data_IF_815208843532
#
_entry.id   IF_815208843532
#
_cell.length_a   1.000
_cell.length_b   1.000
_cell.length_c   1.000
_cell.angle_alpha   90.00
_cell.angle_beta   90.00
_cell.angle_gamma   90.00
#
_symmetry.space_group_name_H-M   'P 1'
#
loop_
_entity.id
_entity.type
_entity.pdbx_description
1 polymer ?
#
# COMPACT_ATOMS: atom_id res chain seq x y z
N UNK A 1 11.13 -4.76 33.45
CA UNK A 1 9.67 -4.71 32.81
C UNK A 1 10.40 -4.53 31.40
N UNK A 2 9.39 -4.97 30.48
CA UNK A 2 9.71 -5.36 29.19
C UNK A 2 8.90 -3.78 28.84
N UNK A 3 9.10 -3.67 27.72
CA UNK A 3 8.43 -2.45 27.01
C UNK A 3 6.78 -2.69 26.82
N UNK A 4 6.68 -4.07 26.51
CA UNK A 4 5.39 -4.06 26.84
C UNK A 4 4.77 -4.05 28.00
N UNK A 5 4.93 -4.61 29.24
CA UNK A 5 4.64 -4.43 30.39
C UNK A 5 4.38 -3.21 30.56
N UNK A 6 5.34 -1.75 30.55
CA UNK A 6 5.35 -0.45 29.96
C UNK A 6 4.31 0.22 29.43
N UNK A 7 4.11 -0.50 28.28
CA UNK A 7 2.88 -0.48 27.97
C UNK A 7 1.55 -0.33 28.72
N UNK A 8 1.71 -1.42 29.07
CA UNK A 8 -0.01 -2.15 29.42
C UNK A 8 -0.47 -1.33 31.14
N UNK A 9 1.12 -1.04 31.70
CA UNK A 9 0.74 -0.22 32.67
C UNK A 9 0.38 1.43 32.51
N UNK A 10 1.04 1.88 31.66
CA UNK A 10 0.70 3.32 31.14
C UNK A 10 -0.97 3.31 30.33
N UNK A 11 -1.30 2.10 29.89
CA UNK A 11 -3.00 2.63 29.48
C UNK A 11 -3.74 1.83 30.39
N UNK A 12 -3.38 1.44 31.43
CA UNK A 12 -4.22 1.07 32.62
C UNK A 12 -4.11 2.38 33.43
N UNK A 13 -2.87 3.45 33.77
CA UNK A 13 -3.10 4.89 34.47
C UNK A 13 -4.02 5.70 33.34
N UNK A 14 -3.92 5.69 32.31
CA UNK A 14 -4.73 6.45 31.03
C UNK A 14 -6.21 6.58 31.21
N UNK A 15 -6.70 5.56 31.95
CA UNK A 15 -7.70 5.44 32.58
C UNK A 15 -8.27 5.84 34.14
N UNK A 16 -6.93 6.73 34.74
CA UNK A 16 -7.67 6.83 35.67
C UNK A 16 -7.37 8.52 36.06
N UNK A 17 -7.48 8.87 34.80
CA UNK A 17 -7.69 10.39 34.46
C UNK A 17 -6.78 11.94 34.84
N UNK A 18 -5.43 11.99 35.10
CA UNK A 18 -4.80 12.82 35.14
C UNK A 18 -3.60 12.64 34.01
N UNK A 19 -3.51 13.71 33.22
CA UNK A 19 -2.75 13.86 32.31
C UNK A 19 -2.24 12.93 31.04
N UNK A 20 -3.63 12.91 30.28
CA UNK A 20 -3.77 12.25 29.06
C UNK A 20 -3.16 12.23 27.73
N UNK A 21 -3.19 13.40 27.18
CA UNK A 21 -1.51 13.35 26.20
C UNK A 21 -0.28 12.91 26.72
N UNK A 22 0.10 13.83 27.55
CA UNK A 22 1.23 12.87 28.07
C UNK A 22 1.66 11.78 27.67
N UNK A 23 0.58 11.22 28.86
CA UNK A 23 1.29 9.75 29.07
C UNK A 23 0.30 8.50 27.09
N UNK A 24 -0.38 9.29 26.47
CA UNK A 24 -0.80 8.31 25.06
C UNK A 24 0.13 8.86 24.25
N UNK A 25 1.15 9.91 23.98
CA UNK A 25 2.52 10.58 23.54
C UNK A 25 3.22 9.63 23.72
N UNK A 26 3.50 8.94 25.27
CA UNK A 26 4.93 8.13 25.82
C UNK A 26 4.26 6.73 25.12
N UNK A 27 2.99 5.89 25.68
CA UNK A 27 2.43 4.99 24.64
C UNK A 27 2.96 4.88 23.50
N UNK A 28 2.34 5.53 22.60
CA UNK A 28 2.75 5.85 20.85
C UNK A 28 4.32 5.59 20.84
N UNK A 29 5.17 6.18 21.42
CA UNK A 29 6.51 6.43 21.34
C UNK A 29 6.65 4.97 21.39
N UNK A 30 6.46 4.06 22.63
CA UNK A 30 7.06 2.92 22.99
C UNK A 30 6.45 1.72 22.30
N UNK A 31 5.40 1.89 21.73
CA UNK A 31 5.00 1.28 20.51
C UNK A 31 5.33 1.31 19.53
N UNK A 32 6.18 2.67 18.84
CA UNK A 32 6.82 2.32 17.67
C UNK A 32 8.05 2.15 17.95
N UNK A 33 8.75 2.13 18.96
CA UNK A 33 10.25 1.45 19.21
C UNK A 33 9.90 -0.29 19.46
N UNK A 34 9.21 -1.09 20.09
CA UNK A 34 8.69 -2.09 20.03
C UNK A 34 7.99 -3.00 18.39
N UNK A 35 7.71 -1.97 17.74
CA UNK A 35 7.47 -2.66 16.24
C UNK A 35 8.66 -2.18 15.15
N UNK A 36 9.51 -1.40 15.54
CA UNK A 36 10.87 -1.25 14.95
C UNK A 36 11.69 -1.96 15.80
N UNK A 37 11.65 -2.56 16.44
CA UNK A 37 12.16 -4.17 16.84
C UNK A 37 11.90 -5.50 16.25
N UNK A 38 10.85 -5.47 16.17
CA UNK A 38 9.92 -6.75 15.71
C UNK A 38 10.16 -6.60 14.27
N UNK A 39 10.15 -5.22 13.40
CA UNK A 39 10.58 -5.51 12.16
C UNK A 39 12.41 -5.04 11.72
N UNK A 40 13.19 -4.93 12.74
CA UNK A 40 14.44 -5.65 12.54
C UNK A 40 15.14 -7.49 12.01
N UNK A 41 14.03 -7.67 12.44
CA UNK A 41 14.33 -9.62 12.36
C UNK A 41 13.88 -9.82 10.48
N UNK A 42 13.28 -9.12 10.04
CA UNK A 42 12.64 -9.49 8.96
C UNK A 42 13.71 -10.06 7.98
N UNK A 43 13.42 -10.78 6.78
CA UNK A 43 14.49 -10.94 5.47
C UNK A 43 13.92 -9.99 4.35
N UNK A 44 14.87 -9.85 3.50
CA UNK A 44 14.69 -8.88 2.45
C UNK A 44 13.26 -8.78 1.62
N UNK A 45 12.55 -10.04 1.88
CA UNK A 45 11.08 -10.09 0.74
C UNK A 45 10.43 -9.30 1.47
N UNK A 46 10.29 -9.43 3.07
CA UNK A 46 9.15 -8.67 3.94
C UNK A 46 9.64 -7.29 4.29
N UNK A 47 11.23 -6.90 3.82
CA UNK A 47 11.87 -5.70 4.37
C UNK A 47 11.26 -4.72 2.94
N UNK A 48 11.17 -5.55 1.93
CA UNK A 48 10.35 -4.58 0.89
C UNK A 48 9.11 -4.94 0.55
N UNK A 49 8.21 -5.45 1.38
CA UNK A 49 7.15 -5.66 1.65
C UNK A 49 6.56 -4.60 2.82
N UNK A 50 7.16 -4.31 3.86
CA UNK A 50 7.33 -2.81 4.72
C UNK A 50 7.24 -1.80 3.89
N UNK A 51 8.37 -1.43 3.23
CA UNK A 51 8.64 -0.83 2.93
C UNK A 51 7.42 -0.02 1.81
N UNK A 52 6.51 -1.31 0.98
CA UNK A 52 5.45 -0.79 0.16
C UNK A 52 4.28 -0.59 0.98
N UNK A 53 4.69 -1.29 2.39
CA UNK A 53 2.97 -0.87 3.51
C UNK A 53 2.86 0.30 3.75
N UNK A 54 4.49 1.12 4.09
CA UNK A 54 4.85 2.48 4.59
C UNK A 54 3.99 3.66 3.30
N UNK A 55 4.93 3.30 2.14
CA UNK A 55 4.05 4.40 1.15
C UNK A 55 2.90 4.25 0.51
N UNK A 56 2.76 2.94 1.04
CA UNK A 56 0.75 2.80 1.23
C UNK A 56 0.44 3.90 2.09
N UNK A 57 0.54 3.93 3.32
CA UNK A 57 0.53 4.48 4.72
C UNK A 57 0.69 6.43 4.36
N UNK A 58 1.86 6.65 4.05
CA UNK A 58 2.14 7.72 3.49
C UNK A 58 1.37 8.53 2.70
N UNK A 59 0.59 7.49 1.68
CA UNK A 59 -0.34 8.31 0.95
C UNK A 59 -1.88 8.76 1.65
N UNK A 60 -1.83 7.60 2.26
CA UNK A 60 -3.61 7.46 3.03
C UNK A 60 -3.68 8.54 3.92
N UNK A 61 -2.33 8.93 4.75
CA UNK A 61 -2.38 10.46 5.29
C UNK A 61 -3.01 11.37 4.54
N UNK A 62 -2.84 11.46 3.31
CA UNK A 62 -2.99 13.13 2.62
C UNK A 62 -5.03 12.23 1.81
N UNK A 63 -5.55 11.31 1.94
CA UNK A 63 -6.33 11.20 0.93
C UNK A 63 -7.38 10.64 1.61
N UNK A 64 -8.47 11.14 1.58
CA UNK A 64 -10.02 10.88 1.46
C UNK A 64 -10.77 10.09 2.46
N UNK A 65 -11.49 8.94 2.18
CA UNK A 65 -12.46 8.13 3.43
C UNK A 65 -11.72 7.57 3.95
N UNK A 66 -12.03 7.79 5.45
CA UNK A 66 -11.14 6.66 6.68
C UNK A 66 -11.88 5.18 6.31
N UNK A 67 -13.20 5.15 5.48
CA UNK A 67 -13.05 3.65 5.84
C UNK A 67 -12.70 3.06 4.75
N UNK A 68 -12.06 3.55 3.86
CA UNK A 68 -10.59 3.19 2.43
C UNK A 68 -9.07 3.32 2.58
N UNK A 69 -8.43 3.65 4.00
CA UNK A 69 -7.56 3.84 4.12
C UNK A 69 -7.21 3.22 5.82
N UNK A 70 -6.10 2.63 5.71
CA UNK A 70 -5.23 2.56 7.25
C UNK A 70 -4.81 0.87 7.39
N UNK A 71 -4.64 0.23 8.06
CA UNK A 71 -4.01 -0.79 8.65
C UNK A 71 -5.50 -1.58 8.97
N UNK A 72 -5.99 -2.68 9.18
CA UNK A 72 -6.43 -3.93 9.62
C UNK A 72 -6.68 -4.88 9.52
N UNK A 73 -6.97 -5.72 10.48
CA UNK A 73 -6.80 -7.36 10.54
C UNK A 73 -8.01 -7.57 10.57
N UNK A 74 -8.34 -8.43 9.38
CA UNK A 74 -9.60 -9.16 9.17
C UNK A 74 -9.08 -10.73 8.73
N UNK A 75 -9.38 -11.76 9.31
CA UNK A 75 -9.12 -13.23 9.40
C UNK A 75 -7.77 -13.50 9.02
N UNK A 76 -7.27 -13.01 9.70
CA UNK A 76 -5.46 -13.56 10.27
C UNK A 76 -5.17 -12.90 9.04
N UNK A 77 -5.20 -12.02 8.07
CA UNK A 77 -4.38 -11.52 7.02
C UNK A 77 -4.80 -9.57 7.53
N UNK A 78 -3.76 -8.91 6.82
CA UNK A 78 -3.17 -7.71 7.37
C UNK A 78 -3.72 -6.50 5.98
N UNK A 79 -4.53 -6.19 6.38
CA UNK A 79 -4.61 -5.21 4.76
C UNK A 79 -4.53 -3.67 5.17
N UNK A 80 -3.49 -3.08 4.35
CA UNK A 80 -3.04 -2.39 4.06
C UNK A 80 -3.59 -1.35 2.85
N UNK A 81 -4.29 -0.01 2.64
CA UNK A 81 -4.54 0.52 1.70
C UNK A 81 -5.04 1.90 1.77
N UNK A 82 -4.63 3.01 0.83
CA UNK A 82 -4.86 4.30 0.48
C UNK A 82 -6.13 4.59 -0.04
N UNK A 83 -7.04 3.72 -0.33
CA UNK A 83 -8.29 3.62 -1.46
C UNK A 83 -7.73 3.20 -2.62
N UNK A 84 -7.03 3.51 -3.35
CA UNK A 84 -6.27 3.68 -4.76
C UNK A 84 -6.13 1.93 -5.30
N UNK A 85 -4.91 1.41 -3.62
CA UNK A 85 -4.10 0.52 -3.98
C UNK A 85 -4.40 -0.56 -2.37
N UNK A 86 -4.18 -1.75 -2.58
CA UNK A 86 -4.39 -2.80 -1.28
C UNK A 86 -3.19 -3.96 -1.42
N UNK A 87 -2.71 -3.58 -0.17
CA UNK A 87 -1.88 -4.83 0.27
C UNK A 87 -2.29 -5.56 1.08
N UNK A 88 -2.59 -6.95 1.29
CA UNK A 88 -3.01 -8.21 1.50
C UNK A 88 -1.67 -8.75 2.00
N UNK A 89 -1.40 -8.72 3.32
CA UNK A 89 -0.81 -9.51 4.11
C UNK A 89 -0.85 -10.70 4.54
N UNK A 90 -0.20 -11.95 4.23
CA UNK A 90 -0.59 -13.53 4.70
C UNK A 90 -0.16 -13.40 6.46
N UNK A 91 0.84 -12.72 6.33
CA UNK A 91 1.81 -12.61 7.83
C UNK A 91 1.91 -11.20 7.70
N UNK A 92 1.11 -10.52 9.10
CA UNK A 92 0.87 -9.73 9.38
C UNK A 92 2.13 -9.02 10.02
N UNK A 93 2.63 -7.93 9.83
CA UNK A 93 3.79 -7.02 9.84
C UNK A 93 3.27 -5.94 10.95
N UNK A 94 4.31 -5.25 12.00
CA UNK A 94 3.81 -4.60 12.95
C UNK A 94 4.00 -3.46 12.35
N UNK A 95 2.83 -3.43 12.12
CA UNK A 95 2.10 -1.85 11.71
C UNK A 95 1.13 -1.14 12.59
N UNK A 96 0.94 0.04 12.91
CA UNK A 96 -0.32 0.54 13.67
C UNK A 96 -1.34 0.28 12.87
N UNK A 97 -2.08 -0.53 13.40
CA UNK A 97 -3.73 -0.78 12.96
C UNK A 97 -4.76 0.73 12.92
N UNK A 98 -5.10 0.91 11.62
CA UNK A 98 -5.93 1.69 11.98
C UNK A 98 -7.31 1.58 13.12
N UNK A 99 -7.92 2.69 13.48
CA UNK A 99 -9.37 2.93 14.16
C UNK A 99 -10.22 3.54 13.28
N UNK A 100 -11.27 3.01 13.48
CA UNK A 100 -12.31 3.46 12.59
C UNK A 100 -13.20 4.53 13.30
N UNK A 101 -13.58 5.84 12.94
CA UNK A 101 -13.99 6.62 14.04
C UNK A 101 -15.74 6.15 14.60
N UNK A 102 -16.00 5.83 13.89
CA UNK A 102 -17.45 4.69 13.80
C UNK A 102 -16.96 3.41 13.88
N UNK A 103 -17.52 3.32 15.68
CA UNK A 103 -17.18 1.39 15.54
C UNK A 103 -17.90 0.39 15.06
N UNK A 104 -19.58 0.75 14.50
CA UNK A 104 -20.10 0.30 13.73
C UNK A 104 -19.58 0.17 12.38
N UNK A 105 -18.72 0.96 11.97
CA UNK A 105 -18.19 0.93 10.83
C UNK A 105 -17.76 -0.27 10.38
N UNK A 106 -17.07 -0.62 8.82
CA UNK A 106 -16.43 -1.59 8.56
C UNK A 106 -15.40 -1.52 7.85
N UNK A 107 -14.20 -1.96 7.92
CA UNK A 107 -13.08 -1.69 6.93
C UNK A 107 -13.52 -2.40 5.80
N UNK A 108 -12.96 -1.58 4.24
CA UNK A 108 -13.03 -2.50 2.94
C UNK A 108 -12.91 -3.89 2.76
N UNK A 109 -13.91 -4.30 2.66
CA UNK A 109 -14.31 -5.79 2.08
C UNK A 109 -13.36 -6.17 1.35
N UNK A 110 -11.88 -6.22 0.85
CA UNK A 110 -10.93 -6.19 0.05
C UNK A 110 -11.31 -7.57 -0.81
N UNK A 111 -11.33 -8.32 0.19
CA UNK A 111 -11.39 -10.08 -0.11
C UNK A 111 -12.99 -10.10 -1.16
N UNK A 112 -13.81 -9.54 -0.94
CA UNK A 112 -14.97 -9.79 -2.08
C UNK A 112 -14.51 -8.73 -2.49
N UNK A 113 -13.51 -7.96 -3.04
CA UNK A 113 -13.37 -7.39 -3.76
C UNK A 113 -12.81 -8.15 -5.17
N UNK A 114 -11.94 -8.93 -4.55
CA UNK A 114 -11.07 -9.32 -5.67
C UNK A 114 -11.87 -10.98 -6.15
N UNK A 115 -12.57 -11.27 -5.57
CA UNK A 115 -13.91 -12.91 -5.74
C UNK A 115 -14.45 -12.29 -6.52
N UNK A 116 -15.05 -10.86 -6.51
CA UNK A 116 -16.02 -10.53 -7.63
C UNK A 116 -15.22 -10.42 -9.20
N UNK A 117 -14.14 -9.98 -9.26
CA UNK A 117 -13.31 -9.52 -10.85
C UNK A 117 -13.04 -11.34 -10.92
N UNK A 118 -13.44 -11.35 -12.35
CA UNK A 118 -13.52 -12.50 -13.49
C UNK A 118 -12.31 -12.37 -13.94
N UNK A 119 -11.17 -12.60 -13.60
CA UNK A 119 -9.68 -12.13 -14.42
C UNK A 119 -9.52 -13.52 -15.54
N UNK A 120 -9.28 -12.94 -16.68
CA UNK A 120 -9.16 -13.67 -17.92
C UNK A 120 -7.53 -13.81 -18.35
N UNK A 121 -6.97 -12.90 -18.04
CA UNK A 121 -5.79 -13.04 -18.43
C UNK A 121 -4.64 -12.42 -17.55
N UNK A 122 -3.52 -12.43 -18.00
CA UNK A 122 -1.96 -12.08 -17.49
C UNK A 122 -1.80 -11.03 -18.43
N UNK A 123 -0.71 -9.97 -17.82
CA UNK A 123 -0.10 -9.35 -18.47
C UNK A 123 1.17 -9.39 -17.74
N UNK A 124 2.09 -8.71 -18.40
CA UNK A 124 3.63 -8.64 -17.95
C UNK A 124 3.92 -7.35 -17.11
N UNK A 125 4.98 -7.84 -16.31
CA UNK A 125 4.92 -6.23 -15.37
C UNK A 125 6.37 -5.52 -15.86
N UNK A 126 7.02 -4.94 -15.82
CA UNK A 126 8.71 -4.57 -15.96
C UNK A 126 9.62 -4.90 -14.50
N UNK A 127 10.27 -5.02 -14.89
CA UNK A 127 11.42 -5.16 -13.58
C UNK A 127 11.57 -4.03 -12.37
N UNK A 128 11.54 -4.58 -11.31
CA UNK A 128 11.74 -3.41 -9.96
C UNK A 128 13.02 -2.45 -10.92
N UNK A 129 14.21 -2.91 -11.33
CA UNK A 129 14.65 -2.27 -11.84
C UNK A 129 14.23 -0.81 -13.26
N UNK A 130 13.74 -1.64 -13.48
CA UNK A 130 13.16 -0.78 -15.45
C UNK A 130 11.99 0.29 -14.63
N UNK A 131 11.06 0.04 -13.45
CA UNK A 131 10.65 0.88 -13.72
C UNK A 131 10.94 2.29 -12.87
N UNK A 132 12.05 1.37 -12.03
CA UNK A 132 12.91 2.57 -10.49
C UNK A 132 13.23 3.66 -11.97
N UNK A 133 13.64 2.97 -12.79
CA UNK A 133 14.90 3.76 -13.63
C UNK A 133 13.53 5.08 -14.21
N UNK A 134 12.62 4.34 -15.13
CA UNK A 134 10.91 5.13 -15.73
C UNK A 134 11.09 6.24 -14.84
N UNK A 135 10.54 5.97 -13.28
CA UNK A 135 10.44 7.01 -12.53
C UNK A 135 11.47 8.04 -12.31
N UNK A 136 12.89 7.45 -12.38
CA UNK A 136 13.36 8.57 -12.13
C UNK A 136 13.73 9.28 -13.02
N UNK A 137 13.84 9.35 -14.14
CA UNK A 137 13.82 9.98 -15.57
C UNK A 137 12.83 10.53 -15.58
N UNK A 138 11.51 10.36 -15.54
CA UNK A 138 10.38 11.27 -15.61
C UNK A 138 10.48 12.53 -14.63
N UNK A 139 11.03 11.90 -13.09
CA UNK A 139 11.12 12.85 -12.27
C UNK A 139 11.80 14.21 -12.85
N UNK A 140 13.39 13.72 -13.12
CA UNK A 140 14.33 14.68 -13.75
C UNK A 140 13.53 15.67 -14.87
N UNK A 141 12.58 14.97 -15.48
CA UNK A 141 11.69 15.54 -16.47
C UNK A 141 11.04 16.98 -15.79
N UNK A 142 10.00 16.02 -15.13
CA UNK A 142 9.17 17.28 -14.21
C UNK A 142 10.03 18.15 -13.47
N UNK A 143 11.32 17.82 -13.19
CA UNK A 143 11.71 18.89 -12.25
C UNK A 143 12.57 19.97 -13.43
N UNK A 144 13.04 19.25 -14.25
CA UNK A 144 13.65 20.37 -15.63
C UNK A 144 12.93 20.68 -16.18
N UNK A 145 11.61 20.82 -16.38
CA UNK A 145 10.32 21.64 -17.22
C UNK A 145 9.64 22.39 -16.03
N UNK A 146 10.08 22.00 -14.45
CA UNK A 146 9.02 23.08 -13.98
C UNK A 146 7.40 22.66 -13.69
N UNK A 147 7.23 21.42 -13.77
CA UNK A 147 5.55 21.35 -14.48
C UNK A 147 5.03 20.71 -12.62
N UNK A 148 3.85 21.77 -12.65
CA UNK A 148 3.49 21.47 -11.31
C UNK A 148 2.59 19.99 -10.98
N UNK A 149 1.98 19.75 -10.01
CA UNK A 149 0.84 18.65 -9.86
C UNK A 149 1.28 17.37 -11.03
N UNK A 150 2.45 17.10 -11.71
CA UNK A 150 2.77 16.19 -12.51
C UNK A 150 2.27 14.58 -12.01
N UNK A 151 1.77 13.59 -12.61
CA UNK A 151 1.62 12.38 -11.68
C UNK A 151 2.35 11.51 -13.44
N UNK A 152 3.45 10.57 -12.41
CA UNK A 152 3.90 9.81 -13.43
C UNK A 152 3.22 8.17 -13.66
N UNK A 153 2.88 8.13 -14.82
CA UNK A 153 2.04 6.79 -15.14
C UNK A 153 2.76 5.87 -15.94
N UNK A 154 2.37 4.67 -15.46
CA UNK A 154 2.83 3.65 -16.56
C UNK A 154 2.18 2.92 -17.48
N UNK A 155 2.51 3.09 -18.78
CA UNK A 155 1.13 2.16 -19.41
C UNK A 155 1.92 0.50 -19.72
N UNK A 156 1.45 -0.40 -20.01
CA UNK A 156 1.73 -1.99 -20.39
C UNK A 156 0.66 -1.81 -21.57
N UNK A 157 1.09 -2.27 -22.69
CA UNK A 157 0.60 -2.67 -23.58
C UNK A 157 0.59 -4.06 -23.98
N UNK A 158 -0.69 -5.08 -24.37
CA UNK A 158 -0.59 -5.92 -23.96
C UNK A 158 -1.76 -6.16 -25.00
N UNK A 159 -1.58 -6.88 -26.13
CA UNK A 159 -2.33 -7.11 -27.23
C UNK A 159 -3.02 -5.85 -27.51
N UNK A 160 -4.40 -5.37 -28.02
CA UNK A 160 -4.43 -3.88 -28.31
C UNK A 160 -5.17 -3.04 -27.25
N UNK A 161 -4.80 -3.66 -25.81
CA UNK A 161 -5.21 -2.90 -24.75
C UNK A 161 -4.07 -2.31 -23.78
N UNK A 162 -4.40 -0.86 -23.62
CA UNK A 162 -3.19 -0.15 -22.71
C UNK A 162 -4.16 -0.19 -21.68
N UNK A 163 -2.76 -0.78 -20.62
CA UNK A 163 -3.22 -1.27 -19.27
C UNK A 163 -2.20 0.22 -18.30
N UNK A 164 -2.88 1.57 -18.07
CA UNK A 164 -2.61 2.39 -16.97
C UNK A 164 -2.43 2.74 -15.63
N UNK A 165 -1.42 2.70 -15.01
CA UNK A 165 -1.35 2.84 -13.18
C UNK A 165 -0.28 3.93 -13.48
N UNK A 166 -0.40 4.60 -12.09
CA UNK A 166 0.37 5.34 -11.20
C UNK A 166 1.88 4.73 -10.98
N UNK A 167 2.64 5.12 -11.88
CA UNK A 167 4.04 4.31 -12.06
C UNK A 167 4.62 3.97 -10.62
N UNK A 168 4.64 4.68 -9.66
CA UNK A 168 4.95 4.35 -7.99
C UNK A 168 4.11 3.86 -7.28
N UNK A 169 2.93 3.57 -7.86
CA UNK A 169 2.01 2.49 -7.30
C UNK A 169 1.95 1.38 -7.98
N UNK A 170 2.74 1.13 -9.02
CA UNK A 170 2.88 -0.05 -9.67
C UNK A 170 4.37 -0.83 -9.32
N UNK A 171 5.08 0.20 -9.00
CA UNK A 171 6.23 0.17 -8.30
C UNK A 171 6.22 -0.79 -7.18
N UNK A 172 5.37 -0.37 -6.02
CA UNK A 172 4.91 -0.43 -4.96
C UNK A 172 4.49 -2.09 -4.58
N UNK A 173 3.59 -2.24 -6.09
CA UNK A 173 3.11 -3.44 -5.86
C UNK A 173 4.18 -4.75 -6.52
N UNK A 174 4.90 -4.64 -7.33
CA UNK A 174 6.06 -5.25 -8.00
C UNK A 174 6.84 -5.56 -6.66
N UNK A 175 7.47 -4.45 -5.40
CA UNK A 175 8.25 -4.71 -4.28
C UNK A 175 7.65 -5.28 -3.55
N UNK A 176 6.38 -4.76 -3.18
CA UNK A 176 5.62 -6.21 -2.25
C UNK A 176 5.21 -7.47 -2.30
N UNK A 177 5.35 -7.46 -3.51
CA UNK A 177 4.79 -9.21 -4.19
C UNK A 177 5.81 -10.18 -4.79
N UNK A 178 6.67 -9.21 -5.69
CA UNK A 178 8.02 -10.00 -6.60
C UNK A 178 7.23 -9.93 -7.43
N UNK A 179 5.66 -10.01 -7.92
CA UNK A 179 5.20 -10.46 -9.31
C UNK A 179 6.42 -10.07 -10.47
N UNK A 180 5.96 -10.94 -11.36
CA UNK A 180 6.38 -10.58 -12.91
C UNK A 180 5.81 -10.56 -13.96
N UNK A 181 3.69 -10.90 -13.73
CA UNK A 181 2.89 -10.45 -14.32
C UNK A 181 2.01 -10.51 -13.45
N UNK A 182 1.03 -9.37 -14.18
CA UNK A 182 -0.59 -9.29 -12.77
C UNK A 182 -2.06 -9.99 -13.84
N UNK A 183 -2.78 -10.36 -12.92
CA UNK A 183 -3.72 -10.85 -13.46
C UNK A 183 -4.98 -9.60 -13.59
N UNK A 184 -5.65 -9.66 -14.76
CA UNK A 184 -6.44 -8.73 -15.50
C UNK A 184 -7.45 -9.27 -15.44
N UNK A 185 -8.83 -8.70 -15.45
CA UNK A 185 -10.20 -8.42 -16.03
C UNK A 185 -10.50 -8.26 -17.70
N UNK A 186 -11.31 -8.35 -17.70
CA UNK A 186 -11.99 -8.45 -19.43
C UNK A 186 -11.32 -6.94 -20.14
N UNK A 187 -11.51 -5.63 -18.87
CA UNK A 187 -11.19 -4.85 -19.00
C UNK A 187 -10.41 -3.67 -18.67
N UNK A 188 -9.51 -2.84 -18.65
CA UNK A 188 -8.41 -1.96 -18.33
C UNK A 188 -8.89 -1.15 -17.55
N UNK A 189 -10.05 -1.32 -17.22
CA UNK A 189 -11.12 -0.47 -16.14
C UNK A 189 -11.25 -1.10 -14.34
N UNK A 190 -10.77 -2.16 -14.78
CA UNK A 190 -11.15 -3.27 -13.74
C UNK A 190 -9.49 -3.39 -12.85
N UNK A 191 -9.50 -3.64 -11.55
CA UNK A 191 -8.14 -3.37 -11.31
C UNK A 191 -7.33 -4.58 -11.40
N UNK A 192 -6.27 -4.44 -11.24
CA UNK A 192 -5.23 -5.90 -11.34
C UNK A 192 -4.35 -6.06 -9.97
N UNK A 193 -4.58 -7.84 -10.08
CA UNK A 193 -3.95 -8.38 -9.11
C UNK A 193 -2.32 -8.96 -9.19
N UNK A 194 -1.42 -8.08 -8.44
CA UNK A 194 -0.41 -8.78 -8.56
C UNK A 194 -0.19 -10.01 -7.34
N UNK A 195 -0.21 -10.91 -7.40
CA UNK A 195 0.11 -12.41 -6.54
C UNK A 195 1.95 -12.56 -6.19
N UNK A 196 2.05 -12.18 -4.47
CA UNK A 196 3.45 -13.03 -4.49
C UNK A 196 3.46 -13.94 -3.36
N UNK A 197 4.59 -14.36 -2.46
CA UNK A 197 4.39 -15.50 -1.53
C UNK A 197 3.75 -14.93 -0.84
N UNK A 198 4.24 -13.65 -0.11
CA UNK A 198 3.94 -13.30 1.72
C UNK A 198 2.73 -12.38 1.66
N UNK A 199 2.29 -11.88 0.06
CA UNK A 199 1.42 -10.63 -0.12
C UNK A 199 1.02 -10.75 -1.29
N UNK A 200 -0.73 -10.37 -1.96
CA UNK A 200 -1.28 -10.14 -2.84
C UNK A 200 -1.12 -8.51 -3.03
N UNK A 201 -1.28 -8.04 -4.39
CA UNK A 201 -1.32 -6.56 -4.21
C UNK A 201 -2.62 -6.28 -5.33
N UNK A 202 -3.60 -5.73 -4.70
CA UNK A 202 -4.60 -5.21 -5.52
C UNK A 202 -4.47 -3.38 -6.02
N UNK A 203 -4.33 -3.14 -7.64
CA UNK A 203 -3.97 -1.91 -7.95
C UNK A 203 -5.06 -1.07 -8.89
N UNK A 204 -5.71 -0.37 -8.55
CA UNK A 204 -6.91 0.60 -9.39
C UNK A 204 -5.78 0.94 -10.33
N UNK A 205 -6.63 0.95 -11.80
CA UNK A 205 -6.27 1.48 -13.32
C UNK A 205 -6.61 2.94 -13.14
N UNK A 206 -5.67 3.93 -13.80
CA UNK A 206 -5.99 5.26 -13.81
C UNK A 206 -6.27 5.50 -15.76
N UNK A 207 -7.74 6.18 -15.42
CA UNK A 207 -8.47 6.29 -16.71
C UNK A 207 -7.68 7.70 -17.75
N UNK A 208 -7.16 7.06 -18.42
CA UNK A 208 -6.32 8.21 -19.37
C UNK A 208 -6.62 7.48 -20.76
N UNK A 209 -6.63 8.50 -21.76
CA UNK A 209 -6.80 8.57 -22.91
C UNK A 209 -5.62 8.51 -23.83
N UNK A 210 -4.03 8.44 -23.19
CA UNK A 210 -2.85 8.41 -23.65
C UNK A 210 -2.75 6.88 -23.71
N UNK A 211 -2.21 7.05 -25.05
CA UNK A 211 -1.42 5.43 -26.08
C UNK A 211 -0.76 5.39 -25.68
N UNK A 212 0.14 5.32 -24.34
CA UNK A 212 2.02 5.23 -24.62
C UNK A 212 2.32 4.44 -23.81
N UNK A 213 3.41 3.22 -24.65
CA UNK A 213 4.12 2.14 -23.74
C UNK A 213 5.29 2.92 -22.76
N UNK A 214 5.59 2.36 -21.77
CA UNK A 214 5.91 2.92 -20.91
C UNK A 214 6.34 4.09 -19.57
N UNK A 215 6.98 4.56 -19.38
CA UNK A 215 6.55 5.70 -18.27
C UNK A 215 6.83 6.69 -19.05
N UNK A 216 5.77 7.92 -18.75
CA UNK A 216 5.24 8.88 -19.05
C UNK A 216 4.52 9.92 -17.98
N UNK A 217 4.85 11.01 -18.03
CA UNK A 217 4.26 12.50 -17.44
C UNK A 217 2.65 12.74 -17.84
N UNK A 218 1.48 12.80 -16.88
CA UNK A 218 0.51 13.05 -17.54
C UNK A 218 0.24 14.59 -16.55
#
# INVERSE_FOLDING_TARGET
MTKYEMVAKLEMALNDNHNKADVQSVIDALNEEIRAEANKSLGNAQKNLLKACKNVLKVAEKVGNPKLKGVWLVNDKQYVSDGYRVIVNRTPLALKESVLENPADKPLDVQSMIDRVNFVGEIPLPTLAEIESEIKRCKAEVKARKIKDAYIMYTIKCHDIYWTYNAEYLRDGILATGATCAKVGEKNTIPILLCGTDADYLLCHVNTKVEHVGAYIA
#
